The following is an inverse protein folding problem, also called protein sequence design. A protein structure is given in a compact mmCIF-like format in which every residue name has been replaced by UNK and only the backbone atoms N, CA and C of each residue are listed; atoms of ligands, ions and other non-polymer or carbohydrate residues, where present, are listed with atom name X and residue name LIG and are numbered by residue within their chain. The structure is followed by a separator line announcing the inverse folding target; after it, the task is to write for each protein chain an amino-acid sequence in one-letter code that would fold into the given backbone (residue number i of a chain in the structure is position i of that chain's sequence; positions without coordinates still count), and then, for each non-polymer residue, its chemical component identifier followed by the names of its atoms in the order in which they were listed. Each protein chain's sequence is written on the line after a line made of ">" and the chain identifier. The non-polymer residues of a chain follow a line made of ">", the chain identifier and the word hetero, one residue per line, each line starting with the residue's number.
data_IF_812501869032
#
_entry.id   IF_812501869032
#
_cell.length_a   1.000
_cell.length_b   1.000
_cell.length_c   1.000
_cell.angle_alpha   90.00
_cell.angle_beta   90.00
_cell.angle_gamma   90.00
#
_symmetry.space_group_name_H-M   'P 1'
#
loop_
_entity.id
_entity.type
_entity.pdbx_description
1 polymer ?
#
# COMPACT_ATOMS: atom_id res chain seq x y z
N UNK A 1 8.64 -11.74 -37.20
CA UNK A 1 7.05 -11.72 -37.59
C UNK A 1 6.62 -11.93 -35.89
N UNK A 2 6.57 -13.18 -35.11
CA UNK A 2 5.72 -13.28 -33.76
C UNK A 2 6.83 -12.53 -33.21
N UNK A 3 7.77 -12.06 -33.27
CA UNK A 3 8.72 -10.41 -31.70
C UNK A 3 7.81 -8.85 -32.38
N UNK A 4 7.55 -8.54 -33.71
CA UNK A 4 6.77 -6.92 -33.60
C UNK A 4 5.21 -7.98 -33.28
N UNK A 5 4.25 -8.32 -33.39
CA UNK A 5 2.97 -8.64 -32.89
C UNK A 5 2.57 -8.83 -31.66
N UNK A 6 3.85 -9.48 -30.71
CA UNK A 6 4.27 -9.31 -29.49
C UNK A 6 4.58 -8.16 -28.83
N UNK A 7 5.19 -7.08 -29.34
CA UNK A 7 5.41 -5.75 -29.29
C UNK A 7 4.16 -4.85 -29.12
N UNK A 8 3.72 -4.94 -30.57
CA UNK A 8 2.33 -4.40 -31.14
C UNK A 8 1.14 -4.82 -29.75
N UNK A 9 0.89 -5.99 -29.60
CA UNK A 9 0.15 -6.34 -28.60
C UNK A 9 0.21 -5.52 -27.05
N UNK A 10 1.69 -5.63 -26.93
CA UNK A 10 1.76 -5.24 -25.66
C UNK A 10 1.89 -3.72 -25.67
N UNK A 11 2.01 -2.33 -26.74
CA UNK A 11 1.80 -1.16 -26.72
C UNK A 11 0.35 -1.10 -26.78
N UNK A 12 -0.83 -1.68 -27.48
CA UNK A 12 -1.80 -1.88 -27.64
C UNK A 12 -2.61 -2.27 -26.12
N UNK A 13 -2.23 -3.20 -25.36
CA UNK A 13 -3.09 -3.38 -23.85
C UNK A 13 -1.85 -2.10 -22.66
N UNK A 14 -1.14 -1.80 -23.26
CA UNK A 14 -0.73 -0.47 -22.74
C UNK A 14 -1.69 0.78 -23.10
N UNK A 15 -1.90 0.90 -23.79
CA UNK A 15 -2.98 2.26 -24.24
C UNK A 15 -4.45 1.93 -23.78
N UNK A 16 -5.00 0.72 -23.56
CA UNK A 16 -6.44 0.57 -23.47
C UNK A 16 -6.45 0.72 -21.47
N UNK A 17 -5.44 0.78 -20.65
CA UNK A 17 -5.71 0.86 -19.56
C UNK A 17 -5.16 2.51 -19.04
N UNK A 18 -6.35 2.70 -18.57
CA UNK A 18 -6.58 3.93 -17.40
C UNK A 18 -5.25 4.43 -16.47
N UNK A 19 -4.82 5.59 -16.39
CA UNK A 19 -3.90 5.23 -15.32
C UNK A 19 -4.00 5.34 -13.99
N UNK A 20 -3.67 4.57 -13.36
CA UNK A 20 -4.12 4.27 -11.64
C UNK A 20 -3.12 4.99 -11.18
N UNK A 21 -2.36 5.71 -11.02
CA UNK A 21 -1.64 6.61 -9.82
C UNK A 21 -2.61 7.22 -8.99
N UNK A 22 -3.29 7.98 -9.77
CA UNK A 22 -4.55 8.77 -9.17
C UNK A 22 -5.71 8.16 -8.05
N UNK A 23 -5.68 7.01 -8.33
CA UNK A 23 -6.00 5.95 -7.45
C UNK A 23 -5.52 6.04 -6.22
N UNK A 24 -3.91 5.17 -6.56
CA UNK A 24 -3.06 4.61 -5.41
C UNK A 24 -2.96 5.76 -4.80
N UNK A 25 -2.62 6.85 -5.26
CA UNK A 25 -1.79 7.81 -4.27
C UNK A 25 -3.11 8.62 -3.09
N UNK A 26 -4.29 8.63 -4.10
CA UNK A 26 -5.34 9.18 -3.17
C UNK A 26 -5.54 8.35 -1.81
N UNK A 27 -5.34 6.68 -2.38
CA UNK A 27 -5.57 5.96 -1.31
C UNK A 27 -4.44 6.03 -0.27
N UNK A 28 -3.72 5.73 -0.70
CA UNK A 28 -1.77 6.62 0.07
C UNK A 28 -2.47 7.72 1.33
N UNK A 29 -2.61 8.83 0.40
CA UNK A 29 -3.01 10.43 1.42
C UNK A 29 -4.31 10.03 2.39
N UNK A 30 -5.22 9.73 1.80
CA UNK A 30 -6.58 9.33 2.60
C UNK A 30 -6.10 8.98 4.03
N UNK A 31 -5.59 7.29 3.87
CA UNK A 31 -5.14 6.55 4.84
C UNK A 31 -4.09 7.46 5.80
N UNK A 32 -3.37 7.75 5.44
CA UNK A 32 -1.80 8.79 5.76
C UNK A 32 -2.61 9.76 6.81
N UNK A 33 -3.39 10.71 5.94
CA UNK A 33 -4.12 11.64 6.71
C UNK A 33 -5.21 11.09 8.01
N UNK A 34 -5.58 9.74 7.89
CA UNK A 34 -6.57 9.64 8.65
C UNK A 34 -6.27 9.19 10.21
N UNK A 35 -4.88 8.35 10.03
CA UNK A 35 -3.85 7.83 10.85
C UNK A 35 -3.14 9.00 11.73
N UNK A 36 -2.61 10.14 10.79
CA UNK A 36 -2.15 10.80 11.26
C UNK A 36 -2.92 11.90 12.38
N UNK A 37 -4.16 11.83 12.15
CA UNK A 37 -4.68 12.66 13.13
C UNK A 37 -4.90 11.82 14.68
N UNK A 38 -5.10 10.66 14.77
CA UNK A 38 -4.81 10.14 16.00
C UNK A 38 -3.34 10.17 16.83
N UNK A 39 -2.13 10.32 15.79
CA UNK A 39 -1.10 10.51 16.36
C UNK A 39 -0.68 11.88 16.70
N UNK A 40 -1.47 12.68 16.25
CA UNK A 40 -1.44 14.29 16.39
C UNK A 40 -2.27 14.67 17.34
N UNK A 41 -2.82 14.04 18.10
CA UNK A 41 -4.26 13.95 19.30
C UNK A 41 -5.64 14.87 18.47
N UNK A 42 -5.58 14.96 17.31
CA UNK A 42 -6.88 15.57 16.97
C UNK A 42 -7.75 14.60 17.14
N UNK A 43 -7.85 13.67 17.22
CA UNK A 43 -8.83 12.78 16.99
C UNK A 43 -8.37 11.58 18.57
N UNK A 44 -9.54 10.95 18.64
CA UNK A 44 -9.12 9.76 19.42
C UNK A 44 -8.07 8.64 19.33
N UNK A 45 -7.87 8.12 20.14
CA UNK A 45 -6.44 7.20 20.17
C UNK A 45 -6.94 5.85 19.46
N UNK A 46 -8.48 5.73 19.55
CA UNK A 46 -8.97 4.56 19.13
C UNK A 46 -8.61 4.25 17.49
N UNK A 47 -8.87 2.97 17.10
CA UNK A 47 -8.28 2.51 15.82
C UNK A 47 -9.29 2.02 14.93
N UNK A 48 -11.00 1.79 15.61
CA UNK A 48 -11.53 1.56 14.96
C UNK A 48 -12.24 1.82 13.89
N UNK A 49 -12.29 3.31 13.82
CA UNK A 49 -12.79 3.92 12.66
C UNK A 49 -11.48 3.68 11.35
N UNK A 50 -10.33 4.06 11.81
CA UNK A 50 -8.79 4.10 10.72
C UNK A 50 -9.07 2.70 10.36
N UNK A 51 -9.77 1.23 10.80
CA UNK A 51 -9.20 -0.11 9.91
C UNK A 51 -9.85 0.29 8.74
N UNK A 52 -11.50 0.39 8.56
CA UNK A 52 -12.10 0.17 7.00
C UNK A 52 -11.19 1.33 6.25
N UNK A 53 -10.35 2.19 6.57
CA UNK A 53 -9.88 3.34 5.90
C UNK A 53 -8.76 2.75 4.89
N UNK A 54 -8.06 2.04 6.02
CA UNK A 54 -6.78 1.46 6.04
C UNK A 54 -6.91 -0.08 5.29
N UNK A 55 -8.38 -0.93 4.89
CA UNK A 55 -8.70 -1.98 4.75
C UNK A 55 -8.56 -1.34 2.96
N UNK A 56 -10.04 -0.48 2.61
CA UNK A 56 -10.76 0.04 1.48
C UNK A 56 -9.37 0.94 0.95
N UNK A 57 -9.21 2.02 1.49
CA UNK A 57 -8.44 2.83 0.84
C UNK A 57 -6.74 2.96 0.82
N UNK A 58 -6.22 2.15 1.74
CA UNK A 58 -4.82 2.25 2.32
C UNK A 58 -4.63 0.78 1.65
N UNK A 59 -4.96 -0.16 1.44
CA UNK A 59 -5.00 -1.54 0.75
C UNK A 59 -5.60 -1.23 -0.66
N UNK A 60 -6.80 -1.99 -0.44
CA UNK A 60 -7.36 -2.40 -1.65
C UNK A 60 -6.99 -1.29 -2.90
N UNK A 61 -7.40 -0.32 -2.73
CA UNK A 61 -7.30 1.02 -3.76
C UNK A 61 -5.49 1.10 -4.45
N UNK A 62 -4.76 0.58 -3.56
CA UNK A 62 -3.66 0.82 -3.75
C UNK A 62 -2.84 -0.74 -4.64
N UNK A 63 -3.94 -1.82 -4.40
CA UNK A 63 -3.48 -3.39 -4.90
C UNK A 63 -4.09 -3.81 -6.12
N UNK A 64 -4.94 -2.49 -6.32
CA UNK A 64 -6.02 -2.47 -7.82
C UNK A 64 -4.73 -1.36 -8.43
N UNK A 65 -4.44 -0.32 -8.29
CA UNK A 65 -3.66 0.50 -8.91
C UNK A 65 -2.09 -0.26 -9.34
N UNK A 66 -2.06 -0.96 -8.64
CA UNK A 66 -0.39 -1.88 -8.63
C UNK A 66 -0.48 -3.17 -9.48
N UNK A 67 -1.65 -3.88 -9.61
CA UNK A 67 -2.66 -4.41 -10.49
C UNK A 67 -2.52 -4.11 -12.16
N UNK A 68 -2.57 -2.56 -12.42
CA UNK A 68 -2.73 -2.05 -13.59
C UNK A 68 -2.20 -1.37 -14.21
N UNK A 69 -1.20 -1.01 -12.91
CA UNK A 69 0.57 -0.98 -13.21
C UNK A 69 1.51 -1.76 -13.60
N UNK A 70 1.35 -3.13 -13.13
CA UNK A 70 2.19 -4.24 -13.83
C UNK A 70 1.53 -4.80 -15.29
N UNK A 71 0.09 -4.28 -15.62
CA UNK A 71 -0.34 -4.40 -16.70
C UNK A 71 -0.03 -3.41 -17.65
N UNK A 72 0.18 -1.92 -17.28
CA UNK A 72 0.84 -0.78 -17.95
C UNK A 72 2.55 -0.99 -18.27
N UNK A 73 3.45 -2.15 -17.76
CA UNK A 73 4.88 -2.32 -17.66
C UNK A 73 5.39 -1.18 -16.92
N UNK A 74 4.35 -0.50 -16.17
CA UNK A 74 5.39 0.51 -14.96
C UNK A 74 6.00 -0.52 -13.67
N UNK A 75 6.84 -0.86 -13.91
CA UNK A 75 7.50 -1.70 -12.08
C UNK A 75 7.47 -0.71 -11.22
N UNK A 76 8.17 0.49 -11.49
CA UNK A 76 8.04 1.54 -10.41
C UNK A 76 6.87 1.34 -9.57
N UNK A 77 5.52 1.69 -10.21
CA UNK A 77 4.21 2.08 -9.48
C UNK A 77 3.74 0.46 -9.21
N UNK A 78 3.81 -0.56 -9.81
CA UNK A 78 3.66 -1.93 -9.20
C UNK A 78 3.96 -2.27 -8.23
N UNK A 79 5.31 -2.26 -7.95
CA UNK A 79 6.08 -2.14 -6.73
C UNK A 79 5.82 -1.20 -5.43
N UNK A 80 5.78 0.16 -5.52
CA UNK A 80 5.28 0.73 -4.82
C UNK A 80 3.90 0.71 -4.56
N UNK A 81 3.01 0.63 -5.02
CA UNK A 81 1.59 0.79 -4.66
C UNK A 81 1.43 -1.11 -4.16
N UNK A 82 1.67 -1.74 -4.82
CA UNK A 82 1.72 -3.40 -4.04
C UNK A 82 2.50 -3.25 -2.56
N UNK A 83 3.24 -2.89 -2.49
CA UNK A 83 3.87 -2.76 -1.00
C UNK A 83 3.38 -2.13 0.29
N UNK A 84 2.56 -0.56 -0.36
CA UNK A 84 2.40 0.02 0.32
C UNK A 84 0.87 -0.54 0.42
N UNK A 85 0.38 -1.47 -0.21
CA UNK A 85 -1.16 -1.80 -0.27
C UNK A 85 -1.25 -2.69 0.68
N UNK A 86 -0.31 -3.93 0.68
CA UNK A 86 -0.13 -5.05 1.41
C UNK A 86 0.37 -4.32 3.33
N UNK A 87 1.34 -3.51 2.68
CA UNK A 87 1.62 -2.51 4.16
C UNK A 87 -0.10 -2.56 5.34
N UNK A 88 -0.92 -1.62 4.60
CA UNK A 88 -2.43 -1.23 5.03
C UNK A 88 -2.69 -2.42 5.57
N UNK A 89 -2.70 -3.40 4.89
CA UNK A 89 -3.84 -5.19 5.30
C UNK A 89 -2.94 -5.53 6.13
N UNK A 90 -1.58 -5.09 6.22
CA UNK A 90 -0.80 -5.92 7.50
C UNK A 90 -1.25 -5.07 8.45
N UNK A 91 -1.46 -3.75 8.63
CA UNK A 91 -1.86 -2.64 9.75
C UNK A 91 -2.85 -3.24 10.16
N UNK A 92 -3.82 -3.40 9.69
CA UNK A 92 -5.35 -3.33 9.87
C UNK A 92 -5.67 -4.73 10.52
N UNK A 93 -4.88 -5.85 10.07
CA UNK A 93 -4.89 -6.93 10.86
C UNK A 93 -4.22 -6.81 12.28
N UNK A 94 -2.83 -5.91 12.48
CA UNK A 94 -2.14 -5.60 13.71
C UNK A 94 -3.09 -4.95 14.76
N UNK A 95 -3.99 -3.80 13.90
CA UNK A 95 -5.07 -3.13 15.04
C UNK A 95 -5.74 -4.58 15.41
N UNK A 96 -6.50 -5.05 14.56
CA UNK A 96 -7.63 -5.95 15.03
C UNK A 96 -6.83 -7.06 16.17
N UNK A 97 -5.96 -7.73 15.94
CA UNK A 97 -4.97 -8.18 16.94
C UNK A 97 -4.94 -7.86 18.46
N UNK A 98 -4.61 -6.16 18.53
CA UNK A 98 -4.11 -5.37 19.66
C UNK A 98 -5.86 -5.03 20.05
N UNK A 99 -6.69 -4.83 19.30
CA UNK A 99 -8.44 -4.58 19.68
C UNK A 99 -9.08 -6.30 20.50
N UNK A 100 -8.55 -7.20 20.49
CA UNK A 100 -8.98 -8.90 20.65
C UNK A 100 -9.56 -9.39 19.75
N UNK A 101 -10.02 -8.77 18.24
CA UNK A 101 -11.00 -9.67 17.78
C UNK A 101 -10.47 -10.72 17.12
N UNK A 102 -9.55 -11.26 17.43
CA UNK A 102 -9.01 -12.84 17.39
C UNK A 102 -9.14 -13.49 18.42
N UNK A 103 -9.49 -13.01 19.75
CA UNK A 103 -9.64 -13.47 20.72
C UNK A 103 -8.45 -13.07 21.69
N UNK A 104 -8.37 -13.62 23.17
CA UNK A 104 -7.57 -13.15 24.21
C UNK A 104 -5.88 -13.62 23.87
N UNK A 105 -6.10 -15.07 23.39
CA UNK A 105 -4.57 -15.40 23.22
C UNK A 105 -3.93 -15.00 22.18
N UNK A 106 -4.45 -14.71 21.10
CA UNK A 106 -3.80 -14.07 20.12
C UNK A 106 -3.12 -12.28 20.60
N UNK A 107 -4.08 -12.06 21.49
CA UNK A 107 -4.04 -10.99 21.68
C UNK A 107 -2.78 -10.65 22.65
N UNK A 108 -2.65 -11.31 23.67
CA UNK A 108 -1.58 -11.90 24.66
C UNK A 108 -0.52 -11.88 24.33
N UNK A 109 -0.31 -12.46 22.71
CA UNK A 109 1.04 -13.17 22.01
C UNK A 109 1.51 -11.90 21.18
N UNK A 110 0.52 -10.61 21.18
CA UNK A 110 1.30 -9.68 20.14
C UNK A 110 2.41 -8.76 21.08
N UNK A 111 3.57 -8.79 20.64
CA UNK A 111 5.10 -8.26 20.37
C UNK A 111 4.93 -7.14 19.09
N UNK A 112 5.49 -5.81 20.76
CA UNK A 112 5.92 -5.18 19.63
C UNK A 112 6.95 -5.21 18.61
N UNK A 113 7.82 -5.75 19.44
CA UNK A 113 9.07 -5.54 18.90
C UNK A 113 9.17 -6.13 17.68
N UNK A 114 8.40 -7.42 17.29
CA UNK A 114 8.02 -7.69 15.71
C UNK A 114 7.83 -7.04 14.98
N UNK A 115 6.73 -5.67 15.16
CA UNK A 115 6.18 -4.97 14.64
C UNK A 115 7.33 -3.82 14.27
N UNK A 116 7.87 -3.33 15.43
CA UNK A 116 9.15 -2.69 14.93
C UNK A 116 10.01 -2.92 14.17
N UNK A 117 10.24 -3.98 13.91
CA UNK A 117 11.14 -4.96 12.73
C UNK A 117 10.58 -4.40 11.40
N UNK A 118 9.22 -4.62 11.41
CA UNK A 118 8.02 -4.73 9.55
C UNK A 118 8.27 -2.88 9.78
N UNK A 119 8.42 -2.23 10.57
CA UNK A 119 8.32 -1.05 10.21
C UNK A 119 10.32 -0.60 9.82
N UNK A 120 11.26 -1.52 9.98
CA UNK A 120 12.60 -1.07 9.72
C UNK A 120 12.57 -1.55 8.57
N UNK A 121 12.09 -2.70 8.67
CA UNK A 121 12.04 -3.04 6.58
C UNK A 121 10.85 -2.61 6.16
N UNK A 122 10.30 -1.68 6.21
CA UNK A 122 9.31 -0.66 5.10
C UNK A 122 10.05 1.07 5.13
N UNK A 123 10.71 1.19 6.07
CA UNK A 123 11.84 2.26 5.99
C UNK A 123 12.89 2.20 4.79
N UNK A 124 13.29 0.89 5.05
CA UNK A 124 14.49 1.01 4.13
C UNK A 124 13.88 0.57 2.43
N UNK A 125 12.64 -0.09 2.68
CA UNK A 125 11.87 0.38 0.99
C UNK A 125 11.66 1.45 1.10
N UNK A 126 11.27 2.15 1.95
CA UNK A 126 11.01 3.45 1.44
C UNK A 126 11.66 4.42 1.26
N UNK A 127 13.51 4.37 1.50
CA UNK A 127 14.26 4.98 1.60
C UNK A 127 14.75 4.84 -0.27
N UNK A 128 14.87 3.44 -0.74
CA UNK A 128 15.05 3.03 -2.05
C UNK A 128 13.81 3.43 -2.98
N UNK A 129 12.92 3.51 -2.23
CA UNK A 129 11.92 3.78 -3.30
C UNK A 129 11.93 5.13 -3.83
N UNK A 130 12.13 6.07 -2.66
CA UNK A 130 12.17 7.03 -3.03
C UNK A 130 13.55 7.72 -4.29
N UNK A 131 14.70 7.24 -3.89
CA UNK A 131 15.81 7.19 -4.67
C UNK A 131 15.36 7.06 -5.69
N UNK A 132 14.79 5.94 -6.37
CA UNK A 132 14.52 5.52 -7.58
C UNK A 132 13.67 5.95 -7.76
N UNK A 133 12.64 6.91 -7.11
CA UNK A 133 11.37 7.89 -7.69
C UNK A 133 12.15 9.00 -8.68
N UNK A 134 13.37 9.45 -7.88
CA UNK A 134 14.17 10.31 -8.82
C UNK A 134 14.68 10.21 -9.93
N UNK A 135 14.69 8.51 -10.40
CA UNK A 135 15.09 8.53 -11.59
C UNK A 135 14.09 8.33 -12.44
N UNK A 136 13.24 8.06 -11.94
CA UNK A 136 11.83 7.68 -12.94
C UNK A 136 10.93 9.05 -13.73
N UNK A 137 10.75 9.68 -12.90
CA UNK A 137 10.35 11.07 -13.24
C UNK A 137 11.17 11.80 -14.07
N UNK A 138 11.98 11.39 -14.88
CA UNK A 138 12.61 12.20 -16.25
C UNK A 138 11.63 12.05 -17.46
#
# INVERSE_FOLDING_TARGET
>A
MKQMENEVRKVEMSENVADPTGLGLLGLAVVCFVVSTSRVGWSGPTTSVIIPWAVLLGSIAQLMASYFDFKKNNPFGSVVFGAYGLFWSAMAGVWLIQMGSFGPEIQKGFDVTQLAFAFVGFLIFSIFGTIASLKTNK
#
